data_IF_022896500751
#
_entry.id   IF_022896500751
#
_cell.length_a   1.000
_cell.length_b   1.000
_cell.length_c   1.000
_cell.angle_alpha   90.00
_cell.angle_beta   90.00
_cell.angle_gamma   90.00
#
_symmetry.space_group_name_H-M   'P 1'
#
loop_
_entity.id
_entity.type
_entity.pdbx_description
1 polymer ?
#
# COMPACT_ATOMS: atom_id res chain seq x y z
N UNK A 1 -0.30 -16.24 11.27
CA UNK A 1 -0.92 -16.13 10.99
C UNK A 1 -0.48 -15.42 9.58
N UNK A 2 -0.59 -15.83 8.24
CA UNK A 2 0.27 -15.53 7.00
C UNK A 2 -1.57 -14.34 6.54
N UNK A 3 -1.68 -13.53 6.42
CA UNK A 3 -2.80 -12.48 5.63
C UNK A 3 -2.24 -12.88 4.71
N UNK A 4 -3.66 -13.40 3.46
CA UNK A 4 -3.48 -13.00 2.09
C UNK A 4 -3.19 -11.77 1.66
N UNK A 5 -2.13 -11.08 1.50
CA UNK A 5 -2.19 -9.11 1.12
C UNK A 5 -2.73 -9.45 -0.53
N UNK A 6 -3.87 -8.51 -0.60
CA UNK A 6 -3.40 -8.43 -2.46
C UNK A 6 -3.88 -6.60 -2.55
N UNK A 7 -3.38 -7.13 -4.07
CA UNK A 7 -3.74 -5.63 -5.01
C UNK A 7 -4.59 -5.94 -5.95
N UNK A 8 -5.61 -4.75 -5.83
CA UNK A 8 -6.63 -4.85 -6.93
C UNK A 8 -6.78 -3.10 -7.24
N UNK A 9 -7.42 -3.14 -8.28
CA UNK A 9 -7.56 -1.93 -9.21
C UNK A 9 -9.30 -1.90 -8.87
N UNK A 10 -10.03 -0.54 -8.49
CA UNK A 10 -11.42 -0.11 -8.41
C UNK A 10 -11.93 -0.16 -9.77
N UNK A 11 -13.32 -0.29 -9.68
CA UNK A 11 -14.22 0.27 -10.76
C UNK A 11 -14.54 1.68 -11.16
N UNK A 12 -13.92 2.64 -10.32
CA UNK A 12 -13.47 4.07 -10.28
C UNK A 12 -12.02 4.21 -10.69
N UNK A 13 -10.87 3.61 -10.79
CA UNK A 13 -9.89 3.41 -11.04
C UNK A 13 -8.56 3.62 -10.21
N UNK A 14 -9.26 3.25 -8.84
CA UNK A 14 -7.52 3.54 -7.69
C UNK A 14 -7.40 1.98 -7.32
N UNK A 15 -6.29 2.27 -6.89
CA UNK A 15 -5.23 1.20 -6.74
C UNK A 15 -5.54 0.95 -5.33
N UNK A 16 -5.48 -0.18 -4.64
CA UNK A 16 -6.12 -0.28 -3.23
C UNK A 16 -5.45 -2.21 -2.75
N UNK A 17 -4.79 -1.86 -1.63
CA UNK A 17 -4.34 -3.34 -0.86
C UNK A 17 -5.57 -3.46 0.04
N UNK A 18 -5.25 -4.51 0.55
CA UNK A 18 -5.37 -4.94 1.60
C UNK A 18 -5.63 -6.51 2.22
N UNK A 19 -6.11 -6.87 3.26
CA UNK A 19 -6.19 -8.27 3.55
C UNK A 19 -7.43 -8.91 3.11
N UNK A 20 -7.34 -9.73 1.67
CA UNK A 20 -8.15 -10.55 1.09
C UNK A 20 -9.00 -11.32 1.88
N UNK A 21 -10.03 -11.66 2.18
CA UNK A 21 -10.91 -12.75 2.51
C UNK A 21 -11.38 -13.69 1.17
N UNK A 22 -11.04 -14.76 1.24
CA UNK A 22 -11.83 -15.99 -0.03
C UNK A 22 -13.23 -15.92 0.12
N UNK A 23 -13.47 -16.15 1.64
CA UNK A 23 -14.44 -16.94 1.98
C UNK A 23 -15.97 -15.49 1.22
N UNK A 24 -15.60 -14.43 1.73
CA UNK A 24 -16.96 -13.42 1.37
C UNK A 24 -16.26 -12.52 -0.16
N UNK A 25 -15.16 -12.94 -0.46
CA UNK A 25 -15.02 -12.24 -2.13
C UNK A 25 -14.66 -10.67 -1.23
N UNK A 26 -13.90 -9.99 -0.37
CA UNK A 26 -13.53 -8.85 0.00
C UNK A 26 -12.43 -8.56 0.17
N UNK A 27 -11.89 -7.40 0.48
CA UNK A 27 -10.50 -6.91 0.67
C UNK A 27 -11.58 -6.01 2.15
N UNK A 28 -10.21 -6.41 3.21
CA UNK A 28 -10.36 -5.60 4.17
C UNK A 28 -8.89 -4.95 5.07
N UNK A 29 -9.46 -3.73 5.31
CA UNK A 29 -8.27 -3.18 6.12
C UNK A 29 -8.07 -1.91 4.73
N UNK A 30 -8.43 -1.70 4.47
CA UNK A 30 -7.96 -1.43 2.84
C UNK A 30 -7.48 -0.03 2.87
N UNK A 31 -5.77 -0.11 1.93
CA UNK A 31 -5.37 1.05 1.83
C UNK A 31 -5.39 1.30 0.49
N UNK A 32 -5.27 2.75 0.03
CA UNK A 32 -5.05 3.45 -1.36
C UNK A 32 -3.54 3.43 -1.81
N UNK A 33 -3.82 3.23 -2.70
CA UNK A 33 -2.08 3.30 -3.25
C UNK A 33 -2.35 4.80 -4.40
N UNK A 34 -1.24 6.06 -3.96
CA UNK A 34 -1.57 7.04 -4.67
C UNK A 34 0.12 7.58 -5.12
N UNK A 35 0.42 7.38 -6.33
CA UNK A 35 1.75 7.90 -6.69
C UNK A 35 1.31 9.76 -7.01
N UNK A 36 2.63 9.97 -6.27
CA UNK A 36 2.05 11.73 -6.01
C UNK A 36 3.78 11.90 -7.17
N UNK A 37 3.55 13.36 -8.04
CA UNK A 37 4.47 13.19 -8.97
C UNK A 37 5.75 14.98 -8.24
N UNK A 38 6.70 14.28 -8.00
CA UNK A 38 7.29 15.16 -7.71
C UNK A 38 8.52 15.46 -8.49
N UNK A 39 9.64 16.60 -7.94
CA UNK A 39 10.86 17.15 -8.60
C UNK A 39 11.82 16.17 -9.02
N UNK A 40 11.60 15.02 -8.47
CA UNK A 40 13.10 14.10 -8.23
C UNK A 40 12.47 12.92 -9.32
N UNK A 41 11.01 12.54 -9.22
CA UNK A 41 10.10 11.31 -9.89
C UNK A 41 9.22 11.03 -9.52
N UNK A 42 8.48 9.84 -9.32
CA UNK A 42 7.39 9.86 -8.70
C UNK A 42 7.66 9.11 -7.27
N UNK A 43 6.86 9.48 -6.17
CA UNK A 43 6.45 9.00 -4.81
C UNK A 43 5.48 8.22 -4.38
N UNK A 44 5.42 7.31 -4.20
CA UNK A 44 4.05 6.10 -3.85
C UNK A 44 3.73 6.36 -2.46
N UNK A 45 2.30 6.59 -2.14
CA UNK A 45 2.21 7.14 -1.33
C UNK A 45 1.22 5.93 -0.99
N UNK A 46 0.93 5.20 0.81
CA UNK A 46 -0.37 4.49 1.20
C UNK A 46 -1.11 4.91 2.18
N UNK A 47 -2.53 5.52 2.02
CA UNK A 47 -3.07 6.05 2.84
C UNK A 47 -4.22 5.18 3.31
N UNK A 48 -4.88 5.42 4.94
CA UNK A 48 -6.38 4.49 4.71
C UNK A 48 -7.16 4.95 3.62
N UNK A 49 -7.99 4.31 3.37
CA UNK A 49 -8.88 4.04 2.12
C UNK A 49 -9.87 4.99 2.71
N UNK A 50 -10.45 5.55 3.43
CA UNK A 50 -11.15 6.83 4.10
C UNK A 50 -10.65 8.28 4.43
N UNK A 51 -9.09 8.10 4.49
CA UNK A 51 -8.49 8.99 4.58
C UNK A 51 -9.18 10.10 3.64
N UNK A 52 -8.72 11.66 4.21
CA UNK A 52 -8.61 12.25 5.72
C UNK A 52 -10.21 11.96 7.06
N UNK A 53 -10.78 11.02 6.84
CA UNK A 53 -12.06 11.15 7.51
C UNK A 53 -11.58 10.02 8.30
N UNK A 54 -11.42 9.01 7.81
CA UNK A 54 -10.82 7.90 8.70
C UNK A 54 -9.45 7.52 8.65
N UNK A 55 -8.91 7.75 9.73
CA UNK A 55 -7.48 7.72 9.45
C UNK A 55 -6.74 6.17 9.69
N UNK A 56 -7.82 5.32 10.27
CA UNK A 56 -7.47 3.89 10.99
C UNK A 56 -7.18 2.79 9.48
N UNK A 57 -6.48 2.13 9.31
CA UNK A 57 -7.03 1.15 8.48
C UNK A 57 -7.69 0.08 8.65
N UNK A 58 -9.44 0.32 8.25
CA UNK A 58 -10.19 0.20 8.68
C UNK A 58 -11.17 -0.47 7.46
N UNK A 59 -12.47 -0.84 7.83
CA UNK A 59 -13.57 -0.91 6.35
C UNK A 59 -13.32 -2.19 5.55
N UNK A 60 -14.21 -2.58 4.82
CA UNK A 60 -14.30 -3.62 3.91
C UNK A 60 -14.76 -3.11 2.11
N UNK A 61 -14.13 -3.87 1.41
CA UNK A 61 -14.48 -3.19 -0.22
C UNK A 61 -15.06 -5.21 -0.94
N UNK A 62 -16.00 -4.67 -0.93
CA UNK A 62 -16.60 -6.40 -2.06
C UNK A 62 -16.14 -6.36 -3.02
N UNK A 63 -15.55 -7.44 -3.56
CA UNK A 63 -15.54 -7.73 -4.59
C UNK A 63 -15.94 -7.59 -5.95
N UNK A 64 -17.11 -7.14 -6.35
CA UNK A 64 -17.94 -6.75 -7.26
C UNK A 64 -18.02 -5.23 -7.61
N UNK A 65 -16.59 -4.35 -6.98
CA UNK A 65 -16.10 -3.32 -6.92
C UNK A 65 -14.72 -3.97 -7.65
N UNK A 66 -13.85 -4.88 -8.08
CA UNK A 66 -13.01 -5.02 -8.57
C UNK A 66 -13.03 -4.71 -9.88
N UNK A 67 -12.46 -3.90 -10.68
CA UNK A 67 -12.19 -3.76 -11.78
C UNK A 67 -11.06 -4.96 -12.64
N UNK A 68 -10.17 -4.74 -11.84
CA UNK A 68 -8.85 -5.92 -11.70
C UNK A 68 -7.90 -6.23 -10.75
N UNK A 69 -7.51 -7.42 -10.89
CA UNK A 69 -6.94 -8.32 -9.27
C UNK A 69 -5.74 -8.14 -10.17
N UNK A 70 -4.90 -8.34 -9.40
CA UNK A 70 -3.39 -8.27 -9.90
C UNK A 70 -3.35 -9.89 -9.39
N UNK A 71 -2.36 -10.60 -10.52
CA UNK A 71 -2.22 -12.00 -10.29
C UNK A 71 -1.07 -12.03 -9.26
N UNK A 72 -0.51 -11.02 -9.25
CA UNK A 72 0.89 -11.00 -7.51
C UNK A 72 0.84 -10.03 -7.11
N UNK A 73 0.83 -9.91 -5.77
CA UNK A 73 1.27 -8.92 -4.98
C UNK A 73 2.70 -8.50 -4.77
N UNK A 74 3.45 -7.30 -5.24
CA UNK A 74 5.32 -7.34 -4.84
C UNK A 74 5.10 -7.63 -3.19
N UNK A 75 6.10 -8.29 -3.02
CA UNK A 75 6.68 -8.33 -1.31
C UNK A 75 7.16 -7.51 -1.09
N UNK A 76 7.51 -6.62 -1.42
CA UNK A 76 7.90 -5.05 -0.56
C UNK A 76 6.80 -4.33 -0.14
N UNK A 77 5.59 -4.35 -1.33
CA UNK A 77 4.73 -3.95 -0.70
C UNK A 77 3.50 -4.19 0.05
N UNK A 78 3.88 -5.51 0.09
CA UNK A 78 2.82 -6.44 1.29
C UNK A 78 3.49 -5.76 2.26
N UNK A 79 4.92 -6.34 2.81
CA UNK A 79 5.76 -5.83 3.62
C UNK A 79 5.34 -4.60 4.47
N UNK A 80 5.55 -3.58 3.36
CA UNK A 80 5.04 -1.88 3.77
C UNK A 80 3.97 -1.67 4.16
N UNK A 81 2.49 -2.11 3.25
CA UNK A 81 1.39 -2.47 3.82
C UNK A 81 1.39 -2.64 5.52
N UNK A 82 1.59 -4.12 5.58
CA UNK A 82 1.76 -4.42 6.77
C UNK A 82 2.71 -3.71 8.19
N UNK A 83 3.53 -3.23 7.73
CA UNK A 83 3.74 -2.02 8.55
C UNK A 83 3.42 -0.87 8.97
N UNK A 84 2.47 0.06 7.62
CA UNK A 84 1.40 1.07 7.83
C UNK A 84 0.60 0.59 8.54
N UNK A 85 0.52 -0.73 8.49
CA UNK A 85 -1.34 -1.16 9.80
C UNK A 85 -1.12 -1.20 10.69
N UNK A 86 0.72 -1.78 11.01
CA UNK A 86 0.94 -2.24 12.42
C UNK A 86 1.99 -0.68 13.24
N UNK A 87 2.22 0.28 12.60
CA UNK A 87 2.71 1.69 13.13
C UNK A 87 1.97 2.57 12.80
N UNK A 88 -0.02 2.53 12.97
CA UNK A 88 -0.99 2.93 13.09
C UNK A 88 -0.62 3.75 14.79
N UNK A 89 0.30 3.55 15.36
CA UNK A 89 0.51 4.55 16.63
C UNK A 89 1.27 5.80 16.15
N UNK A 90 1.53 6.10 14.90
CA UNK A 90 2.72 6.83 14.90
C UNK A 90 2.01 8.02 13.42
N UNK A 91 0.47 7.94 13.45
CA UNK A 91 -0.32 8.61 12.91
C UNK A 91 0.04 10.41 13.24
N UNK A 92 0.49 10.16 13.96
CA UNK A 92 0.69 12.04 14.20
C UNK A 92 1.78 12.25 13.03
N UNK A 93 2.41 11.66 12.26
CA UNK A 93 4.14 11.89 12.21
C UNK A 93 3.98 10.75 10.42
N UNK A 94 3.33 11.12 9.17
CA UNK A 94 3.48 10.11 8.47
C UNK A 94 4.68 11.04 7.53
N UNK A 95 5.80 10.75 8.24
CA UNK A 95 7.01 11.42 6.84
C UNK A 95 6.97 10.81 5.36
N UNK A 96 6.67 11.46 4.49
CA UNK A 96 7.42 11.26 3.01
C UNK A 96 8.47 10.16 3.14
N UNK A 97 7.34 8.68 2.33
CA UNK A 97 7.88 7.84 1.93
C UNK A 97 8.61 7.97 0.60
N UNK A 98 9.40 8.13 0.36
CA UNK A 98 10.46 8.00 -1.39
C UNK A 98 10.15 6.46 -1.69
N UNK A 99 10.01 6.79 -2.88
CA UNK A 99 10.55 5.22 -3.62
C UNK A 99 11.49 5.99 -4.39
N UNK A 100 12.97 5.93 -3.99
CA UNK A 100 13.70 5.80 -5.14
C UNK A 100 13.84 5.19 -6.41
N UNK A 101 13.18 5.49 -7.63
CA UNK A 101 13.51 5.01 -8.33
C UNK A 101 14.55 4.99 -8.86
N UNK A 102 15.68 3.80 -8.52
CA UNK A 102 17.06 3.10 -8.94
C UNK A 102 16.95 2.37 -8.87
N UNK A 103 17.34 1.70 -10.64
CA UNK A 103 17.05 0.15 -11.45
C UNK A 103 18.42 -0.39 -9.92
N UNK A 104 17.55 -1.93 -9.92
CA UNK A 104 18.28 -3.04 -9.34
C UNK A 104 20.34 -2.92 -9.77
N UNK A 105 21.53 -2.75 -9.01
CA UNK A 105 22.21 -2.91 -9.40
C UNK A 105 23.65 -2.64 -8.27
N UNK A 106 24.10 -3.51 -8.85
CA UNK A 106 24.54 -3.97 -7.04
C UNK A 106 25.62 -2.97 -6.75
N UNK A 107 26.30 -3.52 -5.26
CA UNK A 107 27.87 -3.72 -4.87
C UNK A 107 28.29 -2.20 -4.45
N UNK A 108 28.52 -2.38 -3.13
CA UNK A 108 29.45 -0.75 -3.01
C UNK A 108 29.05 -0.47 -1.22
N UNK A 109 30.31 -0.72 -1.05
CA UNK A 109 30.71 -0.52 0.74
C UNK A 109 31.11 1.20 0.66
N UNK A 110 30.58 1.52 2.08
CA UNK A 110 31.49 2.92 2.54
C UNK A 110 30.28 3.65 3.45
N UNK A 111 30.38 3.51 4.76
CA UNK A 111 30.84 4.03 5.77
C UNK A 111 31.59 5.38 5.04
N UNK A 112 31.61 6.57 5.18
CA UNK A 112 32.06 7.59 6.16
C UNK A 112 31.42 8.00 6.70
N UNK A 113 31.69 8.71 8.25
CA UNK A 113 31.43 10.16 8.94
C UNK A 113 30.84 11.59 8.55
#
# INVERSE_FOLDING_TARGET
>A
MAYDIRLMKLVTGELIIGKYDADKDCLNEVATLQTVPTQQGVQMMLLPYGYPFEPDFTGSIEGKNFLYRYANTPKELQDKYIEACTNLTVAGGLGKMQFSSEPFGGSGSGLIK
#
